data_IF_352583473102
#
_entry.id   IF_352583473102
#
_cell.length_a   1.000
_cell.length_b   1.000
_cell.length_c   1.000
_cell.angle_alpha   90.00
_cell.angle_beta   90.00
_cell.angle_gamma   90.00
#
_symmetry.space_group_name_H-M   'P 1'
#
loop_
_entity.id
_entity.type
_entity.pdbx_description
1 polymer ?
#
# COMPACT_ATOMS: atom_id res chain seq x y z
N UNK A 1 11.87 8.34 -21.26
CA UNK A 1 11.46 7.63 -20.34
C UNK A 1 10.26 7.76 -20.06
N UNK A 2 9.55 7.16 -19.39
CA UNK A 2 8.29 7.28 -18.98
C UNK A 2 8.22 7.53 -17.34
N UNK A 3 6.99 8.72 -16.56
CA UNK A 3 7.74 8.65 -15.70
C UNK A 3 6.81 7.73 -14.63
N UNK A 4 7.35 7.22 -13.59
CA UNK A 4 7.15 6.24 -12.67
C UNK A 4 5.52 6.19 -12.50
N UNK A 5 4.61 7.06 -11.96
CA UNK A 5 3.12 7.22 -12.04
C UNK A 5 2.53 6.24 -13.36
N UNK A 6 2.70 6.84 -14.42
CA UNK A 6 2.59 6.00 -15.51
C UNK A 6 2.35 4.75 -15.79
N UNK A 7 3.18 3.83 -14.90
CA UNK A 7 3.75 2.76 -14.69
C UNK A 7 2.81 2.02 -13.35
N UNK A 8 2.38 2.90 -12.98
CA UNK A 8 1.40 2.72 -11.41
C UNK A 8 -0.10 2.68 -12.25
N UNK A 9 -0.09 4.03 -13.06
CA UNK A 9 -1.64 3.71 -14.09
C UNK A 9 -1.67 2.18 -14.75
N UNK A 10 -0.81 2.37 -15.67
CA UNK A 10 -1.18 0.99 -16.50
C UNK A 10 -1.20 -0.32 -15.23
N UNK A 11 -0.30 -0.56 -14.28
CA UNK A 11 -1.59 -1.32 -13.66
C UNK A 11 -2.49 -1.63 -12.63
N UNK A 12 -2.52 -0.52 -12.55
CA UNK A 12 -4.18 -0.02 -11.48
C UNK A 12 -4.86 0.71 -11.64
N UNK A 13 -5.03 1.30 -13.23
CA UNK A 13 -6.03 2.14 -13.38
C UNK A 13 -5.94 3.44 -12.95
N UNK A 14 -5.32 3.41 -11.72
CA UNK A 14 -5.27 4.87 -10.72
C UNK A 14 -4.35 6.18 -10.84
N UNK A 15 -4.98 7.09 -10.85
CA UNK A 15 -3.64 8.21 -10.93
C UNK A 15 -3.18 7.93 -9.49
N UNK A 16 -2.30 7.90 -8.60
CA UNK A 16 -1.63 7.85 -7.41
C UNK A 16 -1.13 9.29 -7.48
N UNK A 17 -2.27 9.60 -5.98
CA UNK A 17 -1.28 10.87 -5.33
C UNK A 17 -0.34 10.91 -4.65
N UNK A 18 0.85 11.81 -4.79
CA UNK A 18 2.08 11.88 -4.26
C UNK A 18 2.46 11.24 -2.72
N UNK A 19 2.50 9.81 -2.65
CA UNK A 19 2.86 9.44 -0.86
C UNK A 19 1.81 8.31 -0.59
N UNK A 20 2.44 7.97 0.34
CA UNK A 20 1.34 6.60 0.94
C UNK A 20 0.63 7.06 2.67
N UNK A 21 -0.41 6.57 3.25
CA UNK A 21 -0.65 6.49 4.35
C UNK A 21 0.24 5.58 5.04
N UNK A 22 0.51 5.26 5.90
CA UNK A 22 0.94 4.12 6.63
C UNK A 22 -0.02 3.97 7.88
N UNK A 23 -0.41 2.65 7.65
CA UNK A 23 -1.37 2.21 9.03
C UNK A 23 -0.86 0.99 9.73
N UNK A 24 -0.49 0.79 10.74
CA UNK A 24 0.11 0.44 11.88
C UNK A 24 -1.16 -0.93 12.50
N UNK A 25 -0.78 -2.10 12.05
CA UNK A 25 -1.50 -3.23 12.34
C UNK A 25 -0.85 -3.43 14.29
N UNK A 26 -1.45 -3.15 14.95
CA UNK A 26 -0.79 -3.19 16.80
C UNK A 26 -0.90 -4.32 16.89
N UNK A 27 -2.08 -5.47 16.58
CA UNK A 27 -2.37 -6.87 16.87
C UNK A 27 -2.39 -7.93 15.75
N UNK A 28 -2.36 -7.46 14.59
CA UNK A 28 -2.03 -8.17 13.55
C UNK A 28 -0.76 -8.38 12.66
N UNK A 29 -0.90 -9.30 11.81
CA UNK A 29 0.09 -9.10 10.45
C UNK A 29 -0.54 -9.68 9.51
N UNK A 30 -0.73 -8.63 7.96
CA UNK A 30 -0.93 -8.71 6.81
C UNK A 30 -0.01 -9.58 6.00
N UNK A 31 0.25 -10.63 5.16
CA UNK A 31 0.64 -11.26 4.32
C UNK A 31 0.02 -10.93 2.74
N UNK A 32 0.66 -10.31 2.43
CA UNK A 32 0.32 -10.56 0.75
C UNK A 32 0.03 -12.12 0.06
N UNK A 33 -0.98 -11.64 -1.06
CA UNK A 33 -1.48 -13.58 -1.51
C UNK A 33 -0.82 -13.44 -2.51
N UNK A 34 -0.17 -14.65 -3.36
CA UNK A 34 0.86 -15.07 -3.99
C UNK A 34 0.75 -14.11 -5.24
N UNK A 35 -0.46 -13.98 -5.76
CA UNK A 35 -1.20 -13.43 -6.84
C UNK A 35 -1.02 -11.90 -7.04
N UNK A 36 -0.65 -11.59 -6.28
CA UNK A 36 -0.67 -9.70 -6.36
C UNK A 36 0.11 -9.17 -7.64
N UNK A 37 -0.70 -7.68 -7.52
CA UNK A 37 -0.36 -6.76 -8.80
C UNK A 37 0.64 -6.40 -8.91
N UNK A 38 2.23 -6.63 -9.80
CA UNK A 38 3.54 -6.62 -9.62
C UNK A 38 3.63 -5.48 -10.94
N UNK A 39 4.50 -4.55 -9.82
CA UNK A 39 5.37 -3.53 -10.51
C UNK A 39 6.73 -3.95 -10.76
N UNK A 40 7.67 -4.26 -11.52
CA UNK A 40 8.95 -5.04 -11.63
C UNK A 40 9.37 -4.00 -12.03
N UNK A 41 10.93 -3.42 -11.14
CA UNK A 41 11.98 -2.35 -11.00
C UNK A 41 12.76 -2.62 -12.74
N UNK A 42 12.77 -3.45 -13.35
CA UNK A 42 13.04 -3.74 -14.73
C UNK A 42 12.14 -2.86 -15.68
N UNK A 43 10.77 -2.68 -15.44
CA UNK A 43 9.83 -2.28 -16.18
C UNK A 43 9.67 -0.84 -16.36
N UNK A 44 10.28 -0.12 -15.60
CA UNK A 44 10.56 1.07 -15.04
C UNK A 44 12.05 1.74 -14.75
N UNK A 45 13.05 1.04 -14.81
CA UNK A 45 14.58 1.17 -14.45
C UNK A 45 14.73 1.62 -12.88
N UNK A 46 13.70 1.33 -12.06
CA UNK A 46 14.08 1.07 -11.22
C UNK A 46 15.07 0.38 -9.66
N UNK A 47 14.46 0.99 -8.94
CA UNK A 47 15.63 -0.15 -8.26
C UNK A 47 15.29 -1.34 -7.08
N UNK A 48 13.61 -1.33 -7.02
CA UNK A 48 13.22 -2.26 -6.33
C UNK A 48 11.59 -2.64 -7.37
N UNK A 49 11.61 -3.85 -6.88
CA UNK A 49 10.01 -3.98 -7.45
C UNK A 49 9.03 -3.91 -6.46
N UNK A 50 7.41 -3.58 -6.74
CA UNK A 50 6.56 -3.35 -5.69
C UNK A 50 5.57 -4.13 -6.16
N UNK A 51 4.97 -5.08 -5.24
CA UNK A 51 3.35 -5.90 -5.08
C UNK A 51 2.11 -5.02 -4.63
N UNK A 52 1.03 -4.70 -5.38
CA UNK A 52 0.39 -4.01 -4.69
C UNK A 52 -1.37 -4.63 -4.85
N UNK A 53 -2.11 -4.66 -4.17
CA UNK A 53 -3.25 -5.22 -3.66
C UNK A 53 -4.12 -4.01 -3.64
N UNK A 54 -5.59 -4.61 -4.45
CA UNK A 54 -6.41 -3.30 -4.21
C UNK A 54 -7.12 -3.83 -2.50
N UNK A 55 -7.76 -2.38 -2.13
CA UNK A 55 -8.33 -2.46 -0.61
C UNK A 55 -9.13 -1.27 -1.20
N UNK A 56 -9.96 -0.83 -0.02
CA UNK A 56 -10.51 0.21 0.40
C UNK A 56 -10.35 0.37 1.88
N UNK A 57 -10.66 1.91 2.17
CA UNK A 57 -10.07 2.45 3.21
C UNK A 57 -10.96 3.67 3.29
N UNK A 58 -11.65 3.26 4.44
CA UNK A 58 -13.34 4.21 4.70
C UNK A 58 -14.02 4.13 3.42
N UNK A 59 -14.09 2.97 2.38
CA UNK A 59 -15.07 2.99 1.32
C UNK A 59 -14.39 3.67 -0.15
N UNK A 60 -13.17 4.28 0.40
CA UNK A 60 -12.84 4.61 -0.90
C UNK A 60 -11.53 3.70 -1.65
N UNK A 61 -11.75 3.35 -2.99
CA UNK A 61 -10.79 2.76 -3.51
C UNK A 61 -9.20 2.84 -3.43
N UNK A 62 -8.61 2.05 -2.92
CA UNK A 62 -7.01 2.59 -2.73
C UNK A 62 -6.09 1.39 -3.28
N UNK A 63 -4.82 1.31 -3.02
CA UNK A 63 -3.91 0.03 -2.95
C UNK A 63 -3.20 -0.21 -2.15
N UNK A 64 -3.12 -1.58 -1.37
CA UNK A 64 -1.61 -1.32 -0.58
C UNK A 64 -0.30 -1.92 -1.48
N UNK A 65 0.49 -0.95 -0.91
CA UNK A 65 1.72 -0.89 -1.36
C UNK A 65 2.94 -1.72 -0.50
N UNK A 66 4.00 -2.64 -0.81
CA UNK A 66 5.14 -3.62 -0.60
C UNK A 66 6.01 -4.06 -1.75
N UNK A 67 7.19 -2.90 -0.85
CA UNK A 67 8.33 -3.21 -2.05
C UNK A 67 9.51 -4.66 -0.96
N UNK A 68 10.00 -4.92 -2.26
CA UNK A 68 11.19 -6.07 -2.26
C UNK A 68 11.56 -5.95 -1.03
N UNK A 69 12.03 -4.54 -0.57
CA UNK A 69 13.28 -4.31 -0.14
C UNK A 69 12.95 -3.82 1.45
N UNK A 70 11.59 -3.96 1.83
CA UNK A 70 10.66 -3.23 2.49
C UNK A 70 11.03 -4.16 3.77
N UNK A 71 11.68 -3.55 5.12
CA UNK A 71 12.27 -4.10 6.29
C UNK A 71 11.58 -3.54 7.58
N UNK A 72 10.33 -2.91 7.21
CA UNK A 72 9.65 -2.82 8.11
C UNK A 72 10.01 -1.03 8.61
N UNK A 73 9.60 -0.32 9.83
CA UNK A 73 9.96 1.01 10.31
C UNK A 73 9.28 0.55 11.81
N UNK A 74 9.99 1.70 12.63
CA UNK A 74 9.35 1.96 14.15
C UNK A 74 9.38 1.17 15.23
N UNK A 75 10.00 -0.51 14.96
CA UNK A 75 9.92 -1.64 15.56
C UNK A 75 8.87 -2.49 15.08
N UNK A 76 8.24 -2.33 14.19
CA UNK A 76 7.25 -2.82 13.15
C UNK A 76 7.77 -3.66 12.09
N UNK A 77 7.39 -5.03 12.18
CA UNK A 77 7.58 -5.75 10.84
C UNK A 77 7.08 -5.13 9.41
N UNK A 78 7.40 -5.62 8.40
CA UNK A 78 6.99 -5.07 7.10
C UNK A 78 5.18 -5.91 6.90
N UNK A 79 5.11 -6.81 7.61
CA UNK A 79 3.48 -7.15 7.36
C UNK A 79 2.50 -6.57 8.40
N UNK A 80 3.29 -5.95 9.90
CA UNK A 80 2.33 -4.34 10.66
C UNK A 80 2.56 -3.38 9.81
N UNK A 81 2.68 -3.06 8.88
CA UNK A 81 2.11 -2.10 8.36
C UNK A 81 2.21 -1.91 7.04
N UNK A 82 0.76 -1.33 6.64
CA UNK A 82 -0.02 -1.13 5.59
C UNK A 82 0.17 -0.04 4.92
N UNK A 83 1.17 0.20 3.81
CA UNK A 83 1.53 1.68 2.85
C UNK A 83 0.30 1.77 2.14
N UNK A 84 -0.74 2.38 2.42
CA UNK A 84 -1.82 2.92 1.56
C UNK A 84 -1.58 4.00 0.45
N UNK A 85 -2.14 3.67 -0.57
CA UNK A 85 -1.83 4.38 -1.80
C UNK A 85 -3.31 4.77 -2.50
N UNK A 86 -3.98 5.94 -3.00
CA UNK A 86 -5.29 6.16 -3.84
C UNK A 86 -5.10 7.70 -4.26
N UNK A 87 -5.63 8.24 -5.16
CA UNK A 87 -6.02 9.61 -6.15
C UNK A 87 -5.87 10.56 -5.39
N UNK A 88 -6.07 10.89 -3.64
CA UNK A 88 -6.23 12.03 -2.61
C UNK A 88 -5.56 11.74 -1.48
N UNK A 89 -5.38 12.93 -0.99
CA UNK A 89 -4.42 12.96 -0.19
C UNK A 89 -5.16 12.52 1.06
N UNK A 90 -4.86 11.13 1.56
CA UNK A 90 -6.14 10.81 2.87
C UNK A 90 -6.22 11.55 3.95
N UNK A 91 -5.40 11.73 4.69
CA UNK A 91 -5.13 13.07 5.91
C UNK A 91 -5.74 13.89 5.62
N UNK A 92 -6.43 14.83 4.52
CA UNK A 92 -6.93 15.84 4.07
C UNK A 92 -8.24 15.73 3.80
N UNK A 93 -8.60 14.22 3.36
CA UNK A 93 -9.96 14.57 3.19
C UNK A 93 -10.69 13.58 4.00
N UNK A 94 -10.20 12.85 5.18
CA UNK A 94 -10.57 12.31 6.01
C UNK A 94 -10.23 12.62 7.64
N UNK A 95 -9.30 14.09 7.34
CA UNK A 95 -9.10 14.42 8.82
C UNK A 95 -8.21 14.03 9.68
N UNK A 96 -7.57 12.43 8.93
CA UNK A 96 -6.51 11.83 9.57
C UNK A 96 -5.50 12.51 10.30
N UNK A 97 -5.31 12.11 11.66
CA UNK A 97 -3.97 11.90 12.00
C UNK A 97 -3.10 11.28 12.76
N UNK A 98 -2.10 11.64 13.37
CA UNK A 98 -1.07 10.16 13.96
C UNK A 98 -1.88 9.85 15.09
N UNK A 99 -2.34 8.30 15.16
CA UNK A 99 -2.97 7.36 16.31
C UNK A 99 -4.53 7.61 15.77
N UNK A 100 -4.80 7.83 14.86
CA UNK A 100 -6.59 8.00 14.30
C UNK A 100 -6.53 6.42 14.11
N UNK A 101 -7.64 5.89 14.73
CA UNK A 101 -7.94 4.33 14.13
C UNK A 101 -9.18 3.87 13.20
N UNK A 102 -8.25 3.35 11.82
CA UNK A 102 -9.19 3.19 10.66
C UNK A 102 -9.82 2.01 10.02
N UNK A 103 -10.34 1.80 9.49
CA UNK A 103 -10.63 0.92 8.58
C UNK A 103 -10.32 0.71 7.25
N UNK A 104 -9.87 -0.98 6.97
CA UNK A 104 -9.27 -1.16 5.83
C UNK A 104 -9.80 -2.54 5.54
N UNK A 105 -10.37 -2.41 4.25
CA UNK A 105 -10.93 -3.80 3.97
C UNK A 105 -9.92 -4.25 2.62
N UNK A 106 -9.81 -5.31 3.10
CA UNK A 106 -9.13 -5.73 1.65
C UNK A 106 -9.91 -7.61 1.10
N UNK A 107 -9.57 -7.79 -0.33
CA UNK A 107 -10.52 -9.16 -0.56
C UNK A 107 -9.02 -10.33 -0.97
N UNK A 108 -7.88 -9.74 -0.50
CA UNK A 108 -6.68 -11.21 -0.98
C UNK A 108 -6.09 -10.78 0.53
N UNK A 109 -5.08 -11.67 0.00
CA UNK A 109 -4.48 -11.87 1.63
C UNK A 109 -4.55 -12.63 2.98
N UNK A 110 -3.43 -12.79 3.68
CA UNK A 110 -3.79 -13.36 4.62
C UNK A 110 -3.65 -12.25 6.17
N UNK A 111 -4.74 -12.48 7.42
CA UNK A 111 -4.50 -11.59 8.57
C UNK A 111 -4.17 -12.72 9.64
N UNK A 112 -3.12 -12.26 10.65
CA UNK A 112 -2.67 -13.26 11.15
C UNK A 112 -2.34 -12.50 12.64
N UNK A 113 -2.99 -12.84 14.02
CA UNK A 113 -2.38 -12.42 14.50
C UNK A 113 -1.38 -12.51 15.43
N UNK A 114 -0.63 -11.23 16.34
CA UNK A 114 0.79 -11.03 16.80
C UNK A 114 1.38 -12.00 17.54
#
# INVERSE_FOLDING_TARGET
>A
MKKLSSYYIQKTGMVFFPGTLNVHLIEHKYYFPQDCIRLEKEEYEGKVSVSMIPCKICGKEAYILRTDSDTGKHGYSPEQILEIATNVKLRDEFELKDGDIIEVEVNAGQIIPV
#
